data_IF_267883813555
#
_entry.id   IF_267883813555
#
_cell.length_a   1.000
_cell.length_b   1.000
_cell.length_c   1.000
_cell.angle_alpha   90.00
_cell.angle_beta   90.00
_cell.angle_gamma   90.00
#
_symmetry.space_group_name_H-M   'P 1'
#
loop_
_entity.id
_entity.type
_entity.pdbx_description
1 polymer ?
#
# COMPACT_ATOMS: atom_id res chain seq x y z
N UNK A 1 -9.07 -13.64 11.78
CA UNK A 1 -8.03 -14.34 11.79
C UNK A 1 -7.21 -13.37 11.03
N UNK A 2 -5.97 -13.59 11.63
CA UNK A 2 -4.77 -12.31 10.49
C UNK A 2 -4.41 -12.99 9.44
N UNK A 3 -4.54 -12.54 8.07
CA UNK A 3 -4.17 -13.08 6.81
C UNK A 3 -2.66 -13.72 7.46
N UNK A 4 -2.19 -14.44 6.37
CA UNK A 4 -1.35 -15.26 6.50
C UNK A 4 -0.22 -14.79 4.85
N UNK A 5 0.70 -14.29 4.92
CA UNK A 5 1.44 -12.95 4.54
C UNK A 5 0.26 -12.19 3.13
N UNK A 6 -0.11 -11.31 4.13
CA UNK A 6 -1.03 -10.26 2.81
C UNK A 6 -0.08 -9.58 1.79
N UNK A 7 -0.75 -9.40 0.78
CA UNK A 7 0.13 -8.94 -0.47
C UNK A 7 0.50 -7.67 -0.20
N UNK A 8 1.48 -7.20 -1.02
CA UNK A 8 1.76 -5.44 -1.28
C UNK A 8 0.35 -5.20 -1.85
N UNK A 9 0.19 -3.93 -1.16
CA UNK A 9 -1.02 -3.35 -2.29
C UNK A 9 -0.88 -3.12 -3.31
N UNK A 10 0.66 -2.06 -3.97
CA UNK A 10 1.27 -2.04 -5.13
C UNK A 10 1.27 -3.00 -6.03
N UNK A 11 0.98 -4.40 -5.93
CA UNK A 11 0.64 -5.24 -6.80
C UNK A 11 -1.07 -5.52 -6.78
N UNK A 12 -1.82 -5.14 -6.00
CA UNK A 12 -3.23 -4.77 -6.24
C UNK A 12 -3.41 -4.13 -7.06
N UNK A 13 -3.04 -2.64 -6.96
CA UNK A 13 -3.03 -1.49 -8.13
C UNK A 13 -3.02 -1.77 -9.46
N UNK A 14 -1.72 -2.63 -9.24
CA UNK A 14 -1.37 -2.74 -10.96
C UNK A 14 -2.03 -4.15 -11.59
N UNK A 15 -2.56 -5.21 -10.90
CA UNK A 15 -3.46 -6.21 -11.42
C UNK A 15 -4.85 -5.77 -11.07
N UNK A 16 -5.65 -5.34 -10.49
CA UNK A 16 -6.75 -4.99 -10.18
C UNK A 16 -7.48 -3.39 -10.56
N UNK A 17 -6.65 -2.08 -11.12
CA UNK A 17 -6.90 -1.01 -11.19
C UNK A 17 -6.10 -1.31 -12.82
N UNK A 18 -4.68 -1.23 -13.30
CA UNK A 18 -4.14 -0.65 -14.30
C UNK A 18 -4.41 -1.25 -15.26
N UNK A 19 -4.16 -2.88 -14.88
CA UNK A 19 -4.24 -3.85 -16.27
C UNK A 19 -5.74 -3.92 -16.65
N UNK A 20 -6.36 -4.49 -15.60
CA UNK A 20 -8.13 -4.70 -16.20
C UNK A 20 -8.15 -3.03 -17.13
N UNK A 21 -7.79 -1.92 -16.93
CA UNK A 21 -8.36 -0.49 -17.75
C UNK A 21 -7.25 -0.44 -18.92
N UNK A 22 -6.64 -1.29 -18.99
CA UNK A 22 -5.40 -1.01 -19.99
C UNK A 22 -4.51 0.22 -19.95
N UNK A 23 -4.21 0.54 -18.80
CA UNK A 23 -2.99 1.93 -18.25
C UNK A 23 -2.12 1.26 -18.41
N UNK A 24 -1.56 2.52 -19.10
CA UNK A 24 0.10 2.48 -18.85
C UNK A 24 0.45 2.84 -17.58
N UNK A 25 1.40 3.01 -16.94
CA UNK A 25 1.96 3.24 -15.71
C UNK A 25 2.15 4.78 -15.88
N UNK A 26 2.58 5.45 -17.06
CA UNK A 26 2.57 7.10 -17.23
C UNK A 26 1.33 7.48 -17.20
N UNK A 27 0.25 6.60 -18.52
CA UNK A 27 -1.26 7.23 -18.57
C UNK A 27 -1.75 7.44 -17.02
N UNK A 28 -1.48 6.50 -16.19
CA UNK A 28 -2.30 6.26 -14.72
C UNK A 28 -0.96 7.42 -13.78
N UNK A 29 -0.28 7.61 -13.85
CA UNK A 29 0.43 8.53 -12.99
C UNK A 29 -0.09 9.98 -13.54
N UNK A 30 -0.46 10.40 -14.37
CA UNK A 30 -1.04 11.63 -15.15
C UNK A 30 -2.36 11.66 -14.23
N UNK A 31 -2.88 10.74 -14.24
CA UNK A 31 -4.63 10.42 -13.85
C UNK A 31 -4.39 10.92 -12.55
N UNK A 32 -3.59 10.07 -11.54
CA UNK A 32 -3.43 10.60 -10.63
C UNK A 32 -2.83 11.69 -9.62
N UNK A 33 -2.23 12.44 -10.70
CA UNK A 33 -1.44 13.45 -10.60
C UNK A 33 -0.37 13.30 -9.87
N UNK A 34 0.14 12.19 -9.50
CA UNK A 34 1.94 11.92 -9.49
C UNK A 34 2.61 11.56 -10.42
N UNK A 35 4.04 11.78 -10.08
CA UNK A 35 5.42 11.45 -10.78
C UNK A 35 5.37 10.08 -11.06
N UNK A 36 5.40 9.45 -12.43
CA UNK A 36 5.61 8.24 -13.48
C UNK A 36 6.49 7.52 -12.03
N UNK A 37 7.66 7.80 -11.82
CA UNK A 37 8.37 7.65 -10.79
C UNK A 37 7.72 6.53 -9.00
N UNK A 38 7.01 7.52 -8.60
CA UNK A 38 6.51 7.46 -7.60
C UNK A 38 5.02 6.18 -7.87
N UNK A 39 4.14 6.49 -8.82
CA UNK A 39 3.22 5.47 -9.06
C UNK A 39 4.65 3.67 -10.03
N UNK A 40 5.13 4.05 -10.07
CA UNK A 40 6.40 2.78 -10.76
C UNK A 40 6.70 2.19 -9.31
N UNK A 41 7.53 2.82 -8.61
CA UNK A 41 8.27 2.01 -7.42
C UNK A 41 6.53 1.43 -6.54
N UNK A 42 5.67 2.21 -6.41
CA UNK A 42 3.99 1.90 -5.84
C UNK A 42 3.79 0.19 -6.60
N UNK A 43 3.67 0.03 -7.88
CA UNK A 43 3.11 -0.90 -8.61
C UNK A 43 4.13 -1.95 -8.79
N UNK A 44 5.26 -1.41 -8.54
CA UNK A 44 6.76 -2.83 -8.47
C UNK A 44 6.92 -3.09 -7.08
N UNK A 45 6.15 -3.25 -6.22
CA UNK A 45 6.37 -3.05 -4.74
C UNK A 45 7.29 -2.88 -4.13
N UNK A 46 7.95 -1.59 -4.26
CA UNK A 46 8.85 -1.02 -4.14
C UNK A 46 8.75 0.05 -2.90
N UNK A 47 7.51 0.97 -3.02
CA UNK A 47 7.09 1.92 -2.46
C UNK A 47 5.86 1.97 -1.97
N UNK A 48 5.39 1.86 -0.26
CA UNK A 48 4.10 1.82 -0.05
C UNK A 48 3.52 2.89 -0.17
N UNK A 49 1.70 2.73 0.27
CA UNK A 49 0.54 3.59 -0.14
C UNK A 49 0.61 4.56 1.42
N UNK A 50 1.45 6.20 0.49
CA UNK A 50 0.87 7.18 1.94
C UNK A 50 -0.83 7.36 2.05
N UNK A 51 -1.24 8.14 2.51
CA UNK A 51 -2.38 8.89 3.02
C UNK A 51 -2.94 9.23 2.08
N UNK A 52 -2.04 10.74 1.21
CA UNK A 52 -2.10 10.99 -0.13
C UNK A 52 -2.87 10.19 -1.34
N UNK A 53 -1.83 9.21 -1.25
CA UNK A 53 -1.83 7.96 -2.73
C UNK A 53 -3.06 7.45 -1.93
N UNK A 54 -3.61 6.67 -1.02
CA UNK A 54 -4.67 6.25 -0.79
C UNK A 54 -5.76 7.31 -1.04
N UNK A 55 -5.96 8.22 -0.99
CA UNK A 55 -6.67 9.15 -1.30
C UNK A 55 -7.02 9.54 -2.96
N UNK A 56 -5.94 9.58 -3.94
CA UNK A 56 -5.50 9.55 -4.97
C UNK A 56 -6.08 8.09 -5.77
N UNK A 57 -6.29 7.08 -5.31
CA UNK A 57 -6.13 5.90 -5.63
C UNK A 57 -7.83 5.64 -5.34
N UNK A 58 -8.54 6.24 -4.06
CA UNK A 58 -9.90 6.03 -3.51
C UNK A 58 -10.85 7.02 -4.82
N UNK A 59 -10.26 8.03 -5.16
CA UNK A 59 -10.90 8.66 -6.28
C UNK A 59 -11.09 8.20 -7.93
N UNK A 60 -9.62 7.46 -7.87
CA UNK A 60 -9.52 7.21 -9.32
C UNK A 60 -9.88 5.77 -9.39
N UNK A 61 -10.14 4.87 -8.74
CA UNK A 61 -10.38 3.57 -9.00
C UNK A 61 -11.10 2.80 -8.20
N UNK A 62 -12.00 3.69 -6.90
CA UNK A 62 -12.93 3.60 -6.12
C UNK A 62 -12.42 2.79 -4.79
N UNK A 63 -13.22 2.12 -3.97
CA UNK A 63 -13.27 1.62 -2.35
C UNK A 63 -12.50 2.64 -1.67
N UNK A 64 -12.48 3.21 -0.29
CA UNK A 64 -11.97 4.47 0.45
C UNK A 64 -10.39 4.16 0.58
N UNK A 65 -9.84 4.99 1.27
CA UNK A 65 -8.74 5.90 1.69
C UNK A 65 -8.33 4.92 2.86
N UNK A 66 -9.30 4.46 3.76
CA UNK A 66 -8.92 3.78 4.81
C UNK A 66 -8.79 2.10 4.24
N UNK A 67 -9.33 1.96 3.43
CA UNK A 67 -9.24 0.66 2.68
C UNK A 67 -7.74 0.01 2.57
N UNK A 68 -7.51 0.76 1.34
CA UNK A 68 -5.77 1.33 0.71
C UNK A 68 -5.01 1.20 1.82
N UNK A 69 -4.76 1.74 2.97
CA UNK A 69 -4.43 1.90 4.22
C UNK A 69 -4.03 0.86 4.87
N UNK A 70 -5.63 -0.11 5.05
CA UNK A 70 -5.72 -1.29 5.81
C UNK A 70 -4.71 -2.08 4.96
N UNK A 71 -4.81 -2.60 3.91
CA UNK A 71 -4.23 -3.09 3.37
C UNK A 71 -2.65 -3.22 3.63
N UNK A 72 -1.91 -1.63 3.09
CA UNK A 72 -0.71 -1.61 3.75
C UNK A 72 -0.21 -1.76 4.97
N UNK A 73 -0.88 -1.39 6.08
CA UNK A 73 -0.94 -1.83 7.42
C UNK A 73 -0.57 -3.18 7.68
N UNK A 74 -1.81 -4.01 7.04
CA UNK A 74 -1.57 -5.59 7.24
C UNK A 74 -0.10 -6.40 6.74
N UNK A 75 -0.06 -5.59 5.36
CA UNK A 75 1.22 -6.07 4.80
C UNK A 75 2.92 -5.16 5.54
N UNK A 76 2.63 -4.54 6.27
CA UNK A 76 3.71 -3.93 6.77
C UNK A 76 4.10 -4.54 8.04
N UNK A 77 3.06 -4.12 8.77
CA UNK A 77 2.62 -5.49 9.81
C UNK A 77 2.93 -6.74 9.86
N UNK A 78 3.35 -7.30 8.66
CA UNK A 78 3.55 -8.92 8.57
C UNK A 78 4.64 -8.82 8.16
N UNK A 79 5.72 -7.88 7.41
CA UNK A 79 6.85 -8.07 6.99
C UNK A 79 7.68 -7.68 8.66
N UNK A 80 7.21 -6.98 9.05
CA UNK A 80 7.51 -6.74 10.59
C UNK A 80 7.90 -7.93 11.77
N UNK A 81 6.93 -8.56 11.40
CA UNK A 81 6.68 -9.81 12.58
C UNK A 81 8.09 -10.68 12.30
N UNK A 82 8.90 -10.52 11.14
CA UNK A 82 10.56 -11.62 11.54
C UNK A 82 10.93 -11.04 12.14
N UNK A 83 11.03 -9.51 12.17
CA UNK A 83 11.95 -8.26 13.16
C UNK A 83 11.32 -8.62 14.47
N UNK A 84 10.20 -8.71 14.62
CA UNK A 84 9.45 -8.04 15.88
C UNK A 84 9.96 -9.05 17.17
N UNK A 85 10.89 -9.90 17.04
CA UNK A 85 11.76 -10.73 18.67
C UNK A 85 13.02 -10.14 18.71
N UNK A 86 13.32 -8.88 17.83
CA UNK A 86 14.83 -8.09 18.14
C UNK A 86 14.62 -6.76 18.50
N UNK A 87 13.02 -6.54 18.60
CA UNK A 87 12.71 -5.30 19.14
C UNK A 87 12.74 -5.19 20.79
N UNK A 88 13.61 -5.26 21.45
CA UNK A 88 13.76 -4.67 22.58
C UNK A 88 13.28 -3.80 23.39
N UNK A 89 12.04 -3.79 24.20
CA UNK A 89 11.07 -2.93 24.58
C UNK A 89 10.84 -3.11 26.47
N UNK A 90 10.63 -1.90 27.27
CA UNK A 90 10.18 -2.69 28.85
C UNK A 90 8.34 -1.73 28.13
N UNK A 91 7.87 -2.64 29.14
CA UNK A 91 6.47 -2.63 29.05
C UNK A 91 6.22 -1.46 30.31
N UNK A 92 5.45 -0.07 29.72
CA UNK A 92 5.01 0.82 30.98
C UNK A 92 3.50 0.56 31.33
N UNK A 93 3.64 0.24 32.80
CA UNK A 93 2.85 0.73 33.09
C UNK A 93 2.34 1.80 33.86
N UNK A 94 0.80 2.63 34.07
CA UNK A 94 0.62 3.34 34.94
C UNK A 94 0.31 2.81 36.50
N UNK A 95 1.32 4.18 36.94
CA UNK A 95 1.67 4.28 38.47
C UNK A 95 0.05 4.56 39.15
#
# INVERSE_FOLDING_TARGET
>A
MVMHNPPHPGGIVKRQCLEPLGLTVTRAAEGLGVTRQALSELVNERAGISVEMAIRLSKAFGSTPETWLGMQMAHDLWQARDRASQIAVERFAAA
#
